data_IF_156328513634
#
_entry.id   IF_156328513634
#
_cell.length_a   1.000
_cell.length_b   1.000
_cell.length_c   1.000
_cell.angle_alpha   90.00
_cell.angle_beta   90.00
_cell.angle_gamma   90.00
#
_symmetry.space_group_name_H-M   'P 1'
#
loop_
_entity.id
_entity.type
_entity.pdbx_description
1 polymer ?
#
# COMPACT_ATOMS: atom_id res chain seq x y z
N UNK A 1 1.23 13.32 -20.32
CA UNK A 1 1.27 12.61 -19.60
C UNK A 1 2.52 12.09 -19.25
N UNK A 2 3.18 12.54 -18.24
CA UNK A 2 4.59 12.23 -18.29
C UNK A 2 4.81 10.86 -17.36
N UNK A 3 5.13 9.30 -17.98
CA UNK A 3 4.88 8.17 -16.89
C UNK A 3 6.38 8.32 -16.19
N UNK A 4 5.70 7.70 -15.03
CA UNK A 4 6.81 7.83 -13.84
C UNK A 4 7.67 6.98 -14.29
N UNK A 5 8.74 7.18 -13.74
CA UNK A 5 10.05 6.52 -14.12
C UNK A 5 10.28 5.56 -13.12
N UNK A 6 11.16 4.35 -13.30
CA UNK A 6 10.72 2.80 -12.63
C UNK A 6 11.34 3.14 -11.29
N UNK A 7 12.08 4.15 -10.82
CA UNK A 7 12.98 4.21 -9.54
C UNK A 7 11.81 5.48 -9.01
N UNK A 8 10.63 5.87 -9.42
CA UNK A 8 9.38 6.39 -8.82
C UNK A 8 8.63 5.21 -8.43
N UNK A 9 8.52 4.19 -9.05
CA UNK A 9 8.02 2.96 -8.67
C UNK A 9 7.93 2.74 -7.74
N UNK A 10 9.18 2.34 -7.46
CA UNK A 10 9.57 1.35 -6.11
C UNK A 10 9.68 2.36 -4.49
N UNK A 11 9.57 3.70 -4.71
CA UNK A 11 9.02 4.83 -3.52
C UNK A 11 7.38 4.67 -3.43
N UNK A 12 6.83 4.25 -4.10
CA UNK A 12 5.18 4.51 -4.05
C UNK A 12 4.64 3.64 -2.80
N UNK A 13 5.39 2.41 -2.21
CA UNK A 13 4.84 1.90 -0.71
C UNK A 13 5.96 1.95 0.07
N UNK A 14 6.12 2.74 1.28
CA UNK A 14 7.23 2.81 1.92
C UNK A 14 7.81 1.91 2.64
N UNK A 15 9.21 1.70 2.88
CA UNK A 15 9.65 0.79 3.51
C UNK A 15 9.07 -0.07 4.87
N UNK A 16 8.53 0.44 5.68
CA UNK A 16 7.65 0.27 6.95
C UNK A 16 6.64 -0.67 6.40
N UNK A 17 5.91 -0.56 5.68
CA UNK A 17 4.87 -1.35 4.93
C UNK A 17 5.92 -2.96 4.92
N UNK A 18 6.91 -2.99 4.53
CA UNK A 18 7.46 -4.69 4.47
C UNK A 18 7.88 -5.12 6.13
N UNK A 19 8.04 -4.18 6.98
CA UNK A 19 9.03 -4.84 8.15
C UNK A 19 7.91 -4.86 9.57
N UNK A 20 6.55 -3.80 9.36
CA UNK A 20 5.76 -3.45 10.28
C UNK A 20 4.46 -3.89 10.35
N UNK A 21 3.60 -4.49 10.64
CA UNK A 21 2.69 -5.24 10.38
C UNK A 21 1.29 -3.77 10.68
N UNK A 22 1.27 -3.32 11.26
CA UNK A 22 0.35 -2.35 11.55
C UNK A 22 0.95 -0.82 11.08
N UNK A 23 2.06 -1.05 9.96
CA UNK A 23 2.53 0.42 9.86
C UNK A 23 1.53 1.34 8.53
N UNK A 24 0.97 2.41 9.33
CA UNK A 24 0.39 3.61 7.82
C UNK A 24 1.18 3.80 7.19
N UNK A 25 0.87 4.02 5.75
CA UNK A 25 1.27 5.29 4.88
C UNK A 25 0.03 6.41 4.63
N UNK A 26 0.25 7.53 4.69
CA UNK A 26 -0.23 8.47 3.71
C UNK A 26 -0.09 8.97 2.50
N UNK A 27 -0.88 8.75 1.88
CA UNK A 27 -0.41 9.01 0.47
C UNK A 27 -1.29 10.01 -0.24
N UNK A 28 -0.94 10.49 -1.38
CA UNK A 28 -2.42 11.60 -2.30
C UNK A 28 -2.85 9.99 -3.08
N UNK A 29 -3.96 10.91 -3.80
CA UNK A 29 -4.71 9.52 -4.67
C UNK A 29 -4.27 9.49 -5.75
N UNK A 30 -3.65 9.89 -6.40
CA UNK A 30 -2.69 9.10 -7.32
C UNK A 30 -1.45 8.36 -7.36
N UNK A 31 -1.16 8.31 -5.95
CA UNK A 31 -0.44 6.90 -5.18
C UNK A 31 -0.58 5.88 -5.48
N UNK A 32 -1.71 5.91 -4.50
CA UNK A 32 -2.33 4.66 -4.61
C UNK A 32 -3.06 4.18 -5.73
N UNK A 33 -3.29 4.74 -6.69
CA UNK A 33 -3.81 4.65 -8.16
C UNK A 33 -2.59 3.77 -8.46
N UNK A 34 -1.61 4.18 -8.33
CA UNK A 34 -0.39 3.62 -8.67
C UNK A 34 0.10 2.39 -8.36
N UNK A 35 -0.12 2.57 -6.83
CA UNK A 35 -0.12 1.20 -6.68
C UNK A 35 -0.29 -0.21 -6.99
N UNK A 36 -2.00 0.43 -7.33
CA UNK A 36 -3.14 -0.79 -7.93
C UNK A 36 -2.73 -0.70 -9.31
N UNK A 37 -2.22 0.65 -10.23
CA UNK A 37 -1.96 -0.07 -11.45
C UNK A 37 -0.44 -0.66 -11.62
N UNK A 38 0.24 -0.58 -10.90
CA UNK A 38 1.78 -1.64 -10.53
C UNK A 38 1.39 -2.78 -9.86
N UNK A 39 0.21 -3.37 -8.97
CA UNK A 39 -0.15 -4.49 -8.48
C UNK A 39 1.25 -4.24 -7.16
N UNK A 40 1.72 -3.78 -6.68
CA UNK A 40 2.15 -3.15 -5.56
C UNK A 40 1.96 -3.50 -4.02
N UNK A 41 0.19 -3.02 -4.35
CA UNK A 41 -0.67 -3.95 -3.29
C UNK A 41 -0.10 -5.14 -1.92
N UNK A 42 0.01 -5.84 -3.05
CA UNK A 42 0.50 -7.62 -2.75
C UNK A 42 1.91 -6.93 -2.44
N UNK A 43 2.21 -7.05 -0.97
CA UNK A 43 3.44 -7.38 -0.25
C UNK A 43 3.71 -8.65 1.09
N UNK A 44 5.32 -8.94 1.22
CA UNK A 44 5.23 -9.66 1.89
C UNK A 44 6.08 -9.21 3.49
N UNK A 45 5.10 -9.42 4.02
CA UNK A 45 5.75 -9.01 5.70
C UNK A 45 6.10 -9.79 7.03
N UNK A 46 7.12 -9.90 7.32
CA UNK A 46 7.74 -11.57 7.86
C UNK A 46 7.32 -13.23 7.43
N UNK A 47 7.56 -13.12 6.26
CA UNK A 47 7.16 -14.48 5.36
C UNK A 47 5.55 -14.81 5.24
N UNK A 48 5.05 -13.53 5.65
CA UNK A 48 3.53 -13.55 5.40
C UNK A 48 2.74 -12.86 4.11
N UNK A 49 2.22 -13.01 3.24
CA UNK A 49 1.30 -12.36 2.36
C UNK A 49 0.65 -11.46 3.02
N UNK A 50 0.45 -10.25 2.89
CA UNK A 50 -0.50 -8.94 3.13
C UNK A 50 -0.98 -8.61 1.55
N UNK A 51 -2.45 -7.93 1.93
CA UNK A 51 -2.56 -6.95 0.72
C UNK A 51 -3.06 -5.70 1.57
N UNK A 52 -2.20 -4.41 0.69
CA UNK A 52 -2.56 -3.07 1.43
C UNK A 52 -3.92 -2.97 0.55
N UNK A 53 -4.63 -1.62 1.94
CA UNK A 53 -5.69 -1.25 1.60
C UNK A 53 -5.53 -0.24 1.63
N UNK A 54 -6.78 0.76 1.23
CA UNK A 54 -6.54 2.16 1.92
C UNK A 54 -8.53 2.72 1.92
N UNK A 55 -7.96 4.37 2.58
CA UNK A 55 -8.92 4.75 3.18
C UNK A 55 -8.90 6.08 2.93
N UNK A 56 -10.11 6.70 1.74
CA UNK A 56 -9.79 8.21 1.53
C UNK A 56 -10.38 8.85 2.85
N UNK A 57 -9.68 9.69 3.57
CA UNK A 57 -9.62 10.43 4.13
C UNK A 57 -10.04 12.21 3.75
N UNK A 58 -10.28 12.23 2.66
CA UNK A 58 -10.97 13.96 2.32
C UNK A 58 -9.71 14.42 1.48
N UNK A 59 -9.91 15.47 0.86
CA UNK A 59 -9.12 16.27 0.56
C UNK A 59 -8.19 15.62 -0.51
N UNK A 60 -8.13 14.85 -1.26
CA UNK A 60 -7.15 14.12 -2.04
C UNK A 60 -6.39 13.16 -1.44
N UNK A 61 -6.09 13.11 0.27
CA UNK A 61 -5.44 12.05 0.89
C UNK A 61 -6.30 10.39 1.27
N UNK A 62 -5.65 9.53 0.97
CA UNK A 62 -5.35 8.49 1.55
C UNK A 62 -4.56 7.81 2.54
N UNK A 63 -5.11 6.98 3.35
CA UNK A 63 -4.39 6.32 4.37
C UNK A 63 -4.32 4.67 3.79
N UNK A 64 -3.37 4.32 3.57
CA UNK A 64 -2.84 3.23 3.41
C UNK A 64 -2.48 2.32 4.54
N UNK A 65 -3.10 1.23 4.74
CA UNK A 65 -2.87 0.14 6.27
C UNK A 65 -2.86 -1.56 5.39
N UNK A 66 -2.73 -2.77 6.27
CA UNK A 66 -2.71 -3.38 5.46
C UNK A 66 -3.82 -4.17 5.75
N UNK A 67 -4.83 -4.79 5.10
CA UNK A 67 -6.05 -6.02 5.54
C UNK A 67 -5.75 -6.58 6.55
N UNK A 68 -6.83 -6.70 7.50
CA UNK A 68 -6.62 -7.53 8.66
C UNK A 68 -6.28 -8.69 8.25
N UNK A 69 -5.72 -9.55 9.16
CA UNK A 69 -6.07 -10.97 8.60
C UNK A 69 -7.03 -12.20 8.95
N UNK A 70 -8.33 -11.91 7.57
CA UNK A 70 -9.30 -12.66 8.35
C UNK A 70 -8.73 -13.62 8.92
N UNK A 71 -9.09 -14.08 10.34
CA UNK A 71 -9.43 -15.14 11.29
C UNK A 71 -10.15 -16.30 10.36
N UNK A 72 -9.76 -16.78 9.65
CA UNK A 72 -10.45 -18.09 9.13
C UNK A 72 -11.52 -18.57 10.83
N UNK A 73 -12.83 -18.55 10.18
CA UNK A 73 -13.47 -19.43 10.93
C UNK A 73 -12.86 -20.67 11.07
N UNK A 74 -12.41 -21.40 11.70
CA UNK A 74 -12.30 -22.82 11.85
C UNK A 74 -13.80 -23.74 11.50
#
# INVERSE_FOLDING_TARGET
MKALSVKAREGLVQPGHYYREDYRQRCERKVWSYILLYERDRITVEGRQRQLVAKNLGAGVWEITKAPLTAGTS
#
